data_IF_773510833496
#
_entry.id   IF_773510833496
#
_cell.length_a   1.000
_cell.length_b   1.000
_cell.length_c   1.000
_cell.angle_alpha   90.00
_cell.angle_beta   90.00
_cell.angle_gamma   90.00
#
_symmetry.space_group_name_H-M   'P 1'
#
loop_
_entity.id
_entity.type
_entity.pdbx_description
1 polymer ?
#
# COMPACT_ATOMS: atom_id res chain seq x y z
N UNK A 1 -7.38 15.41 -18.30
CA UNK A 1 -7.69 13.80 -17.96
C UNK A 1 -8.31 12.66 -18.19
N UNK A 2 -7.89 11.43 -18.87
CA UNK A 2 -8.80 10.63 -19.57
C UNK A 2 -9.50 9.45 -18.81
N UNK A 3 -10.15 9.33 -18.94
CA UNK A 3 -11.24 7.72 -18.02
C UNK A 3 -11.35 6.73 -19.75
N UNK A 4 -10.35 5.56 -18.77
CA UNK A 4 -9.88 4.37 -19.80
C UNK A 4 -10.94 3.15 -18.85
N UNK A 5 -11.51 2.27 -19.51
CA UNK A 5 -12.12 1.22 -19.35
C UNK A 5 -11.19 0.53 -19.64
N UNK A 6 -10.87 -0.38 -18.30
CA UNK A 6 -9.86 -1.38 -19.32
C UNK A 6 -10.67 -2.60 -19.53
N UNK A 7 -10.50 -4.09 -19.97
CA UNK A 7 -10.32 -5.00 -20.05
C UNK A 7 -10.36 -5.87 -18.51
N UNK A 8 -11.18 -6.45 -17.94
CA UNK A 8 -10.69 -7.15 -16.69
C UNK A 8 -11.48 -8.66 -16.63
N UNK A 9 -10.10 -9.15 -16.16
CA UNK A 9 -10.32 -10.23 -16.04
C UNK A 9 -10.76 -11.41 -14.25
N UNK A 10 -11.69 -11.08 -13.70
CA UNK A 10 -11.90 -11.74 -12.67
C UNK A 10 -11.02 -13.12 -12.12
N UNK A 11 -9.96 -12.55 -10.92
CA UNK A 11 -9.25 -14.02 -10.39
C UNK A 11 -9.42 -14.10 -9.12
N UNK A 12 -10.23 -13.37 -8.50
CA UNK A 12 -10.76 -14.52 -7.16
C UNK A 12 -11.94 -13.40 -6.67
N UNK A 13 -13.00 -13.84 -6.20
CA UNK A 13 -14.15 -13.37 -5.26
C UNK A 13 -13.87 -14.23 -3.59
N UNK A 14 -15.34 -13.40 -2.94
CA UNK A 14 -14.79 -13.66 -1.58
C UNK A 14 -14.32 -13.41 -0.85
N UNK A 15 -12.90 -12.54 -0.98
CA UNK A 15 -12.23 -11.73 -0.07
C UNK A 15 -12.98 -10.94 0.91
N UNK A 16 -12.26 -10.77 2.01
CA UNK A 16 -12.87 -10.18 3.05
C UNK A 16 -11.77 -8.97 3.00
N UNK A 17 -12.29 -7.76 2.34
CA UNK A 17 -11.77 -6.27 2.00
C UNK A 17 -10.15 -6.36 2.04
N UNK A 18 -9.89 -7.26 0.56
CA UNK A 18 -8.45 -7.57 0.07
C UNK A 18 -7.40 -6.54 -0.04
N UNK A 19 -6.06 -6.25 0.41
CA UNK A 19 -5.24 -5.56 0.59
C UNK A 19 -3.85 -6.21 0.31
N UNK A 20 -3.06 -5.02 -0.14
CA UNK A 20 -1.34 -5.21 -0.01
C UNK A 20 -0.95 -6.79 -1.20
N UNK A 21 -1.74 -6.74 -2.60
CA UNK A 21 -1.32 -7.35 -3.26
C UNK A 21 0.01 -7.53 -3.43
N UNK A 22 0.52 -8.89 -3.74
CA UNK A 22 2.15 -8.70 -4.39
C UNK A 22 1.71 -10.38 -5.33
N UNK A 23 2.04 -9.74 -6.21
CA UNK A 23 2.01 -10.48 -7.58
C UNK A 23 3.08 -11.54 -7.90
N UNK A 24 3.34 -12.81 -7.24
CA UNK A 24 4.36 -14.04 -7.66
C UNK A 24 4.74 -14.12 -9.21
N UNK A 25 5.77 -14.64 -9.18
CA UNK A 25 6.51 -15.35 -10.43
C UNK A 25 5.97 -16.37 -11.15
N UNK A 26 4.93 -17.05 -10.05
CA UNK A 26 4.52 -18.64 -10.28
C UNK A 26 2.71 -18.27 -10.79
N UNK A 27 2.53 -16.68 -10.70
CA UNK A 27 1.77 -16.32 -11.16
C UNK A 27 0.12 -16.18 -10.02
N UNK A 28 0.55 -16.50 -8.83
CA UNK A 28 -0.53 -16.61 -7.69
C UNK A 28 -0.12 -14.90 -7.45
N UNK A 29 -1.05 -14.50 -6.41
CA UNK A 29 -0.94 -12.97 -6.01
C UNK A 29 -1.19 -13.52 -4.52
N UNK A 30 -0.08 -13.09 -3.47
CA UNK A 30 -0.20 -13.16 -2.02
C UNK A 30 -0.85 -11.80 -1.93
N UNK A 31 -1.84 -12.01 -0.65
CA UNK A 31 -2.55 -10.54 -0.25
C UNK A 31 -2.93 -10.35 1.06
N UNK A 32 -3.41 -9.46 1.83
CA UNK A 32 -3.94 -9.16 2.77
C UNK A 32 -5.73 -9.60 3.42
N UNK A 33 -6.00 -9.70 4.03
CA UNK A 33 -7.81 -9.66 4.29
C UNK A 33 -7.76 -8.98 5.44
N UNK A 34 -8.05 -7.55 5.58
CA UNK A 34 -7.90 -6.79 6.61
C UNK A 34 -9.10 -7.56 7.26
N UNK A 35 -10.32 -7.64 7.67
CA UNK A 35 -11.35 -7.98 7.67
C UNK A 35 -11.19 -9.69 8.00
N UNK A 36 -10.72 -10.25 7.98
CA UNK A 36 -10.31 -11.49 8.20
C UNK A 36 -9.14 -11.87 9.07
N UNK A 37 -8.31 -10.77 8.74
CA UNK A 37 -7.03 -10.54 9.74
C UNK A 37 -6.64 -11.81 9.37
N UNK A 38 -6.44 -12.17 7.86
CA UNK A 38 -5.30 -12.85 7.60
C UNK A 38 -3.98 -12.44 5.94
N UNK A 39 -2.88 -13.26 6.01
CA UNK A 39 -2.38 -13.44 4.81
C UNK A 39 -2.94 -14.26 4.14
N UNK A 40 -3.11 -14.00 2.95
CA UNK A 40 -3.85 -14.97 1.96
C UNK A 40 -3.06 -15.06 0.62
N UNK A 41 -2.92 -16.08 -0.33
CA UNK A 41 -2.63 -16.35 -1.55
C UNK A 41 -3.62 -16.77 -2.40
N UNK A 42 -3.77 -16.21 -3.35
CA UNK A 42 -4.94 -16.25 -4.39
C UNK A 42 -3.87 -17.19 -5.50
N UNK A 43 -4.29 -18.39 -6.10
CA UNK A 43 -3.95 -18.85 -6.73
C UNK A 43 -3.92 -18.44 -8.47
N UNK A 44 -3.41 -18.89 -9.27
CA UNK A 44 -3.99 -18.49 -10.56
C UNK A 44 -5.00 -19.27 -10.98
N UNK A 45 -5.74 -20.20 -10.81
CA UNK A 45 -7.25 -20.90 -10.60
C UNK A 45 -8.08 -20.24 -10.06
N UNK A 46 -7.55 -19.35 -9.02
CA UNK A 46 -8.67 -18.39 -8.38
C UNK A 46 -8.91 -18.80 -6.64
N UNK A 47 -7.85 -20.30 -6.64
CA UNK A 47 -8.47 -20.88 -5.30
C UNK A 47 -7.68 -19.68 -4.06
N UNK A 48 -8.32 -19.65 -2.88
CA UNK A 48 -7.88 -18.52 -2.05
C UNK A 48 -7.09 -19.57 -0.79
N UNK A 49 -6.18 -19.47 -0.36
CA UNK A 49 -5.50 -19.98 0.22
C UNK A 49 -4.73 -19.20 1.63
N UNK A 50 -5.02 -19.49 3.37
CA UNK A 50 -4.47 -19.02 3.62
C UNK A 50 -3.32 -19.06 4.27
N UNK A 51 -2.45 -18.35 4.35
CA UNK A 51 -1.02 -18.55 4.39
C UNK A 51 -0.70 -18.20 6.26
N UNK A 52 -0.77 -17.24 6.97
CA UNK A 52 -1.26 -17.37 7.80
C UNK A 52 -2.42 -16.12 9.17
N UNK A 53 -2.75 -16.18 9.73
CA UNK A 53 -3.98 -15.41 10.42
C UNK A 53 -3.03 -14.78 11.66
N UNK A 54 -2.72 -13.40 10.75
CA UNK A 54 -2.38 -12.26 11.72
C UNK A 54 -2.95 -11.89 13.43
N UNK A 55 -4.03 -11.56 13.34
CA UNK A 55 -4.80 -10.65 14.12
C UNK A 55 -4.85 -9.34 13.69
N UNK A 56 -5.48 -8.50 14.61
CA UNK A 56 -5.50 -7.36 13.92
C UNK A 56 -6.15 -6.67 12.65
N UNK A 57 -5.15 -6.12 11.71
CA UNK A 57 -5.53 -5.31 10.73
C UNK A 57 -4.49 -5.17 9.63
N UNK A 58 -4.17 -6.79 9.21
CA UNK A 58 -3.03 -6.43 8.23
C UNK A 58 -3.43 -5.92 6.90
N UNK A 59 -2.69 -4.64 6.25
CA UNK A 59 -2.92 -4.09 5.26
C UNK A 59 -2.35 -4.35 4.62
N UNK A 60 -0.85 -3.32 4.43
CA UNK A 60 0.48 -3.72 3.28
C UNK A 60 1.19 -4.72 3.42
N UNK A 61 1.46 -5.84 2.30
CA UNK A 61 2.58 -6.61 2.00
C UNK A 61 3.59 -6.41 1.17
N UNK A 62 4.53 -6.59 1.34
CA UNK A 62 6.01 -7.10 0.26
C UNK A 62 6.92 -8.43 1.11
N UNK A 63 7.39 -8.61 -0.56
CA UNK A 63 8.54 -9.65 -0.18
C UNK A 63 9.93 -8.67 0.30
N UNK A 64 10.29 -10.14 1.42
CA UNK A 64 11.89 -8.74 1.98
C UNK A 64 12.77 -10.02 2.10
N UNK A 65 13.90 -9.71 2.60
CA UNK A 65 14.91 -10.67 2.73
C UNK A 65 14.84 -12.27 3.16
N UNK A 66 15.28 -13.00 2.03
CA UNK A 66 15.15 -14.60 2.62
C UNK A 66 13.38 -15.17 2.30
N UNK A 67 13.17 -14.60 1.39
CA UNK A 67 11.89 -14.67 0.79
C UNK A 67 10.59 -14.79 1.90
N UNK A 68 11.05 -13.83 2.58
CA UNK A 68 9.82 -13.71 3.67
C UNK A 68 8.96 -12.33 3.78
N UNK A 69 7.87 -12.52 4.28
CA UNK A 69 6.55 -12.02 3.80
C UNK A 69 6.80 -10.80 4.93
N UNK A 70 6.81 -9.11 4.60
CA UNK A 70 6.72 -8.10 5.78
C UNK A 70 5.30 -7.86 5.34
N UNK A 71 4.68 -7.51 6.77
CA UNK A 71 3.42 -7.16 6.30
C UNK A 71 3.11 -5.88 7.70
N UNK A 72 2.75 -4.76 7.09
CA UNK A 72 2.19 -3.69 7.76
C UNK A 72 0.69 -4.37 8.58
N UNK A 73 0.90 -4.27 9.47
CA UNK A 73 -0.63 -4.20 10.35
C UNK A 73 -1.19 -3.07 11.29
N UNK A 74 -2.71 -2.23 10.62
CA UNK A 74 -3.36 -1.33 11.33
C UNK A 74 -3.77 -1.73 12.72
N UNK A 75 -3.82 -2.54 13.01
CA UNK A 75 -4.12 -2.96 14.83
C UNK A 75 -5.44 -3.35 14.41
N UNK A 76 -6.12 -3.38 13.57
CA UNK A 76 -7.58 -3.82 13.35
C UNK A 76 -8.45 -2.29 12.86
N UNK A 77 -9.45 -2.71 12.05
CA UNK A 77 -10.55 -1.95 11.36
C UNK A 77 -12.15 -2.47 12.21
N UNK A 78 -13.26 -1.51 12.62
CA UNK A 78 -14.25 -1.76 12.59
C UNK A 78 -15.12 -1.81 11.41
N UNK A 79 -15.64 -2.63 10.74
CA UNK A 79 -16.35 -2.69 9.06
C UNK A 79 -17.90 -2.99 9.62
N UNK A 80 -18.97 -1.78 8.77
CA UNK A 80 -19.88 -2.48 8.36
C UNK A 80 -19.98 -3.25 7.45
N UNK A 81 -21.11 -4.79 7.72
CA UNK A 81 -20.72 -5.43 6.49
C UNK A 81 -22.39 -5.95 5.76
N UNK A 82 -22.67 -5.53 4.71
CA UNK A 82 -24.09 -5.90 3.83
C UNK A 82 -24.12 -7.20 2.98
N UNK A 83 -25.14 -7.42 2.24
CA UNK A 83 -24.81 -8.61 1.45
C UNK A 83 -24.12 -7.98 0.20
N UNK A 84 -23.11 -8.73 -0.01
CA UNK A 84 -21.93 -8.15 -1.02
C UNK A 84 -20.57 -6.95 -1.33
N UNK A 85 -21.33 -6.50 0.47
CA UNK A 85 -20.17 -4.97 0.43
C UNK A 85 -20.18 -5.11 1.77
N UNK A 86 -18.64 -4.96 2.03
CA UNK A 86 -17.91 -4.30 3.21
C UNK A 86 -17.36 -2.60 3.00
N UNK A 87 -17.65 -2.08 4.78
CA UNK A 87 -17.13 -0.64 4.44
C UNK A 87 -16.21 -0.81 6.02
N UNK A 88 -15.30 0.13 6.08
CA UNK A 88 -14.72 0.44 7.22
C UNK A 88 -15.05 1.53 7.97
N UNK A 89 -15.31 1.17 8.63
CA UNK A 89 -16.55 2.47 9.51
C UNK A 89 -15.37 3.10 11.05
N UNK A 90 -14.08 2.74 11.21
CA UNK A 90 -13.66 3.54 12.33
C UNK A 90 -12.27 2.16 12.77
N UNK A 91 -11.82 2.86 13.84
CA UNK A 91 -11.27 1.74 14.46
C UNK A 91 -12.17 0.47 15.38
N UNK A 92 -10.89 -0.61 14.71
CA UNK A 92 -11.77 -1.64 15.76
C UNK A 92 -11.76 -1.29 17.24
N UNK A 93 -12.94 -2.38 17.90
CA UNK A 93 -13.53 -1.75 19.28
C UNK A 93 -12.11 -2.66 20.46
N UNK A 94 -11.65 -3.40 19.78
CA UNK A 94 -9.86 -4.03 20.58
C UNK A 94 -8.52 -3.86 19.91
N UNK A 95 -8.52 -2.74 19.31
CA UNK A 95 -7.57 -1.86 19.09
C UNK A 95 -6.31 -1.95 19.97
N UNK A 96 -5.40 -1.79 19.88
CA UNK A 96 -4.20 -1.79 21.09
C UNK A 96 -3.12 -1.30 20.49
N UNK A 97 -2.89 -1.51 19.25
CA UNK A 97 -1.58 -1.02 18.49
C UNK A 97 -1.41 -1.56 17.45
N UNK A 98 -0.58 -0.37 16.38
CA UNK A 98 -0.11 -0.65 14.67
C UNK A 98 1.43 -1.79 15.09
N UNK A 99 1.81 -2.58 13.79
CA UNK A 99 2.86 -3.18 13.93
C UNK A 99 3.09 -3.31 12.63
N UNK A 100 4.54 -3.80 12.52
CA UNK A 100 5.59 -4.43 11.19
C UNK A 100 5.80 -5.75 11.43
N UNK A 101 4.70 -7.01 11.07
CA UNK A 101 4.89 -7.96 11.28
C UNK A 101 5.69 -8.96 10.51
N UNK A 102 6.63 -10.56 10.27
CA UNK A 102 7.36 -11.06 9.37
C UNK A 102 6.74 -12.18 9.10
N UNK A 103 6.70 -12.87 8.15
CA UNK A 103 5.93 -14.08 8.05
C UNK A 103 6.61 -14.88 7.40
N UNK A 104 6.91 -16.28 7.38
CA UNK A 104 7.47 -17.15 6.96
C UNK A 104 6.27 -17.47 6.33
N UNK A 105 6.27 -17.63 4.52
CA UNK A 105 5.39 -18.00 3.43
C UNK A 105 4.76 -19.63 3.96
N UNK A 106 5.73 -20.51 4.16
CA UNK A 106 5.48 -21.96 3.60
C UNK A 106 5.06 -22.45 5.12
N UNK A 107 5.17 -21.87 6.25
CA UNK A 107 4.84 -22.15 7.48
C UNK A 107 3.81 -21.69 8.21
N UNK A 108 3.62 -20.49 7.49
CA UNK A 108 2.78 -19.31 8.26
C UNK A 108 3.10 -18.87 9.64
N UNK A 109 3.92 -19.28 10.31
CA UNK A 109 4.66 -18.72 11.13
C UNK A 109 4.87 -16.73 11.13
N UNK A 110 4.88 -16.36 12.17
CA UNK A 110 4.96 -14.56 12.22
C UNK A 110 5.63 -14.36 12.98
N UNK A 111 6.54 -13.24 13.54
CA UNK A 111 6.40 -12.30 14.68
C UNK A 111 6.67 -10.82 14.59
N UNK A 112 6.45 -9.93 15.29
CA UNK A 112 6.62 -9.00 15.20
C UNK A 112 8.07 -8.16 15.60
N UNK A 113 7.98 -7.49 14.42
CA UNK A 113 9.68 -6.66 14.32
C UNK A 113 9.46 -5.42 14.67
N UNK A 114 8.60 -4.87 15.08
CA UNK A 114 8.00 -3.20 15.32
C UNK A 114 6.95 -3.09 15.42
N UNK A 115 7.04 -2.89 16.87
CA UNK A 115 5.46 -1.89 17.40
C UNK A 115 5.28 -0.65 17.81
N UNK A 116 6.62 0.33 17.51
CA UNK A 116 6.96 1.53 18.49
C UNK A 116 8.63 2.15 17.97
N UNK A 117 8.17 3.51 17.77
CA UNK A 117 9.43 4.01 17.58
C UNK A 117 9.77 5.20 18.20
N UNK A 118 11.06 5.62 19.24
CA UNK A 118 11.11 6.12 20.21
C UNK A 118 10.29 6.54 21.24
N UNK A 119 9.68 4.99 21.51
CA UNK A 119 8.94 4.99 22.46
C UNK A 119 7.64 5.05 22.74
N UNK A 120 6.89 5.75 21.20
CA UNK A 120 6.07 6.18 20.68
C UNK A 120 5.46 4.67 20.24
N UNK A 121 3.91 4.36 19.74
CA UNK A 121 3.74 3.21 19.52
C UNK A 121 3.30 3.56 17.95
N UNK A 122 3.53 2.70 17.16
CA UNK A 122 2.80 2.60 15.80
C UNK A 122 1.26 2.68 15.71
N UNK A 123 0.96 3.59 14.84
CA UNK A 123 -0.60 3.48 14.87
C UNK A 123 -1.82 3.16 14.05
N UNK A 124 -1.40 3.15 13.07
CA UNK A 124 -1.71 2.24 12.17
C UNK A 124 -1.16 2.06 10.50
N UNK A 125 0.44 1.81 10.88
CA UNK A 125 0.69 1.07 9.53
C UNK A 125 0.12 0.76 8.56
N UNK A 126 0.45 0.86 7.21
CA UNK A 126 -0.39 0.87 6.06
C UNK A 126 0.07 0.14 4.82
N UNK A 127 1.18 0.89 4.40
CA UNK A 127 1.88 0.08 3.51
C UNK A 127 3.13 0.30 3.35
N UNK A 128 4.28 -0.54 2.41
CA UNK A 128 5.77 -0.67 2.62
C UNK A 128 6.04 -0.90 1.59
N UNK A 129 7.62 -0.36 1.14
CA UNK A 129 8.11 -0.89 0.25
C UNK A 129 9.65 -0.86 0.31
N UNK A 130 10.42 -1.70 -0.13
CA UNK A 130 11.85 -2.35 0.16
C UNK A 130 12.87 -1.12 -0.96
N UNK A 131 13.78 -0.79 0.05
CA UNK A 131 14.71 -0.34 -1.00
C UNK A 131 16.29 -1.24 -1.20
N UNK A 132 17.28 -0.65 -2.23
CA UNK A 132 18.36 -1.49 -2.49
C UNK A 132 19.01 -1.71 -1.11
N UNK A 133 18.92 -1.43 -0.54
CA UNK A 133 20.06 -1.07 0.62
C UNK A 133 19.80 -2.06 1.65
N UNK A 134 18.33 -2.97 1.35
CA UNK A 134 17.74 -3.84 2.44
C UNK A 134 16.93 -3.01 3.89
N UNK A 135 16.98 -1.56 3.46
CA UNK A 135 16.03 -1.12 4.92
C UNK A 135 14.64 -0.97 3.72
N UNK A 136 13.09 -0.80 4.20
CA UNK A 136 12.10 -0.32 4.11
C UNK A 136 11.47 0.81 4.37
N UNK A 137 10.64 1.45 3.60
CA UNK A 137 9.46 2.56 3.92
C UNK A 137 8.38 2.19 4.46
N UNK A 138 7.53 2.64 5.16
CA UNK A 138 6.29 2.28 5.34
C UNK A 138 5.47 3.80 6.14
N UNK A 139 4.71 3.52 5.40
CA UNK A 139 3.36 4.93 6.02
C UNK A 139 2.61 4.45 7.79
N UNK A 140 2.32 5.14 8.29
CA UNK A 140 1.72 4.64 9.50
C UNK A 140 0.61 5.71 9.35
N UNK A 141 -0.94 5.68 9.04
CA UNK A 141 -2.04 6.30 8.68
C UNK A 141 -2.38 6.78 9.48
N UNK A 142 -2.17 6.69 10.83
CA UNK A 142 -3.21 6.87 12.11
C UNK A 142 -4.38 6.46 12.50
N UNK A 143 -5.11 6.75 13.15
CA UNK A 143 -6.44 6.31 13.69
C UNK A 143 -7.10 7.38 13.78
N UNK A 144 -8.33 7.37 13.12
CA UNK A 144 -9.84 7.91 13.28
C UNK A 144 -10.55 7.80 14.41
N UNK A 145 -11.05 8.52 15.45
CA UNK A 145 -12.28 8.22 16.29
C UNK A 145 -13.13 9.29 15.59
N UNK A 146 -14.41 9.32 16.57
CA UNK A 146 -15.04 9.87 16.88
C UNK A 146 -14.94 11.36 16.68
N UNK A 147 -14.19 12.14 17.35
CA UNK A 147 -14.01 13.26 17.45
C UNK A 147 -12.79 13.86 17.34
N UNK A 148 -11.44 12.90 16.86
CA UNK A 148 -10.63 13.30 16.97
C UNK A 148 -9.51 12.14 15.69
N UNK A 149 -8.37 12.47 15.78
CA UNK A 149 -7.81 11.70 14.76
C UNK A 149 -6.19 11.73 15.26
N UNK A 150 -4.93 10.95 15.21
CA UNK A 150 -3.47 10.79 14.55
C UNK A 150 -3.60 11.42 13.63
N UNK A 151 -1.86 12.18 13.18
CA UNK A 151 -1.24 12.33 12.52
C UNK A 151 -0.72 11.51 12.29
N UNK A 152 -0.54 11.76 10.66
CA UNK A 152 0.23 10.75 10.23
C UNK A 152 1.54 10.52 9.93
N UNK A 153 2.50 9.68 9.66
CA UNK A 153 3.53 9.55 9.86
C UNK A 153 4.17 8.78 8.55
N UNK A 154 5.69 8.95 7.83
CA UNK A 154 6.26 7.69 7.42
C UNK A 154 7.57 7.33 7.99
N UNK A 155 7.69 5.88 8.03
CA UNK A 155 8.78 5.84 8.66
C UNK A 155 10.06 4.65 7.61
N UNK A 156 11.44 4.82 8.25
CA UNK A 156 12.39 4.20 7.95
C UNK A 156 12.69 3.19 8.32
N UNK A 157 12.79 2.03 8.40
CA UNK A 157 13.43 0.32 9.49
C UNK A 157 13.86 -0.42 8.46
N UNK A 158 14.62 -1.13 9.16
CA UNK A 158 15.76 -2.00 8.72
C UNK A 158 15.07 -3.66 9.14
N UNK A 159 15.21 -4.43 7.61
CA UNK A 159 14.66 -5.55 7.53
C UNK A 159 14.94 -6.60 8.99
N UNK A 160 16.04 -6.59 10.02
CA UNK A 160 16.81 -7.41 10.71
C UNK A 160 15.86 -6.38 12.17
N UNK A 161 15.34 -6.21 12.05
CA UNK A 161 14.75 -5.38 13.47
C UNK A 161 15.82 -4.21 13.96
N UNK A 162 17.05 -3.86 13.44
CA UNK A 162 18.19 -3.22 14.40
C UNK A 162 17.62 -1.86 14.39
N UNK A 163 16.90 -1.02 13.64
CA UNK A 163 16.59 0.28 13.47
C UNK A 163 15.66 0.86 12.35
N UNK A 164 14.85 1.21 13.63
CA UNK A 164 13.27 2.56 13.08
C UNK A 164 13.52 3.59 13.41
N UNK A 165 12.98 4.81 12.57
CA UNK A 165 13.07 5.69 12.73
C UNK A 165 12.08 6.78 11.67
N UNK A 166 11.22 7.50 12.38
CA UNK A 166 10.47 9.05 11.94
C UNK A 166 11.43 9.39 11.17
N UNK A 167 10.36 9.49 9.90
CA UNK A 167 11.28 10.09 8.85
C UNK A 167 10.67 11.27 8.30
N UNK A 168 9.26 11.22 7.83
CA UNK A 168 8.28 12.23 7.53
C UNK A 168 7.18 12.45 8.72
N UNK A 169 7.13 13.78 9.56
CA UNK A 169 6.00 13.73 10.29
C UNK A 169 5.72 15.45 10.28
N UNK A 170 4.32 15.90 10.22
CA UNK A 170 2.99 15.36 10.09
C UNK A 170 2.83 15.38 8.64
N UNK A 171 2.31 14.10 8.53
CA UNK A 171 1.21 14.07 7.24
C UNK A 171 -0.65 13.84 7.46
N UNK A 172 -1.22 14.29 6.35
CA UNK A 172 -2.63 14.24 6.49
C UNK A 172 -2.86 12.58 6.04
N UNK A 173 -2.91 11.32 6.98
CA UNK A 173 -3.42 10.01 6.75
C UNK A 173 -2.47 9.87 5.75
N UNK A 174 -1.06 9.31 5.37
CA UNK A 174 -0.31 9.15 4.31
C UNK A 174 -0.67 7.42 4.04
N UNK A 175 -0.94 6.46 2.95
CA UNK A 175 -1.33 5.48 2.26
C UNK A 175 -0.43 4.78 1.29
N UNK A 176 -0.97 4.99 0.22
CA UNK A 176 0.11 4.54 -0.94
C UNK A 176 1.68 5.02 -0.42
N UNK A 177 3.01 4.32 -0.75
CA UNK A 177 4.11 4.61 -0.64
C UNK A 177 4.82 3.73 -1.72
N UNK A 178 6.15 3.78 -2.64
CA UNK A 178 6.96 3.66 -3.66
C UNK A 178 7.80 4.32 -3.94
N UNK A 179 9.01 4.11 -4.32
CA UNK A 179 10.22 4.59 -5.02
C UNK A 179 9.81 4.77 -6.58
N UNK A 180 10.69 5.52 -6.72
CA UNK A 180 11.02 5.82 -8.57
C UNK A 180 11.98 4.66 -8.77
N UNK A 181 12.33 4.59 -10.23
CA UNK A 181 13.03 3.55 -10.47
C UNK A 181 14.80 3.40 -10.24
N UNK A 182 14.85 5.00 -9.78
CA UNK A 182 16.29 5.06 -9.28
C UNK A 182 16.66 5.12 -7.85
N UNK A 183 14.81 4.82 -7.51
CA UNK A 183 15.26 5.26 -5.79
C UNK A 183 15.71 6.28 -5.05
N UNK A 184 15.90 7.30 -6.11
CA UNK A 184 16.14 8.47 -5.53
C UNK A 184 14.58 9.54 -4.92
N UNK A 185 13.56 9.40 -5.51
CA UNK A 185 12.44 9.94 -5.14
C UNK A 185 11.83 8.92 -4.20
N UNK A 186 11.20 9.27 -3.05
CA UNK A 186 10.11 8.42 -2.49
C UNK A 186 8.72 9.38 -2.82
N UNK A 187 7.73 8.29 -3.34
CA UNK A 187 5.88 8.62 -3.73
C UNK A 187 5.34 8.81 -2.41
N UNK A 188 4.53 9.48 -1.86
CA UNK A 188 3.55 9.55 -0.83
C UNK A 188 2.26 9.72 -1.27
N UNK A 189 1.30 9.20 -0.73
CA UNK A 189 -0.40 9.83 -0.88
C UNK A 189 -0.99 9.84 0.48
N UNK A 190 -1.90 10.76 0.06
CA UNK A 190 -2.82 11.32 1.60
C UNK A 190 -4.08 10.66 0.93
N UNK A 191 -4.77 9.98 1.77
CA UNK A 191 -6.67 9.63 1.40
C UNK A 191 -6.86 10.67 1.51
N UNK A 192 -7.28 11.68 2.75
CA UNK A 192 -9.05 12.27 2.54
C UNK A 192 -8.21 13.83 1.70
N UNK A 193 -7.06 14.21 1.26
CA UNK A 193 -6.66 15.07 0.66
C UNK A 193 -6.70 14.67 -0.87
N UNK A 194 -6.69 13.34 -1.40
CA UNK A 194 -6.10 13.07 -2.42
C UNK A 194 -5.15 13.56 -3.16
N UNK A 195 -4.06 13.36 -2.20
CA UNK A 195 -2.48 14.39 -3.30
C UNK A 195 -1.51 13.08 -2.78
N UNK A 196 -0.56 13.80 -4.13
CA UNK A 196 0.58 12.65 -4.19
C UNK A 196 2.02 13.00 -3.83
N UNK A 197 2.64 13.43 -3.29
CA UNK A 197 3.59 14.09 -2.88
C UNK A 197 4.88 13.22 -3.20
N UNK A 198 6.40 13.90 -3.16
CA UNK A 198 7.67 13.66 -3.92
C UNK A 198 8.27 14.13 -3.12
N UNK A 199 9.39 13.06 -2.42
CA UNK A 199 10.12 13.45 -1.62
C UNK A 199 11.95 12.73 -1.75
N UNK A 200 12.38 14.10 -2.20
CA UNK A 200 13.82 13.14 -2.66
C UNK A 200 14.74 12.69 -1.72
N UNK A 201 15.53 11.81 -1.80
CA UNK A 201 16.45 10.85 -1.01
C UNK A 201 17.59 11.63 -1.33
N UNK A 202 18.23 11.54 -0.36
CA UNK A 202 19.53 12.20 -0.20
C UNK A 202 20.75 10.51 -0.24
N UNK A 203 20.02 9.95 0.25
CA UNK A 203 20.44 8.84 0.75
C UNK A 203 19.68 7.41 1.21
N UNK A 204 20.08 6.32 0.93
CA UNK A 204 18.80 4.77 1.68
C UNK A 204 18.10 5.44 2.86
N UNK A 205 17.11 5.65 3.15
CA UNK A 205 16.23 5.70 4.31
C UNK A 205 16.31 7.49 4.52
N UNK A 206 17.37 8.30 4.09
CA UNK A 206 17.09 9.75 4.16
C UNK A 206 16.33 10.50 3.00
N UNK A 207 15.43 11.63 3.62
CA UNK A 207 15.03 12.35 3.13
C UNK A 207 16.02 13.59 3.32
N UNK A 208 16.36 14.48 1.45
CA UNK A 208 16.85 15.51 1.50
C UNK A 208 15.84 16.67 1.93
N UNK A 209 16.17 17.39 2.99
CA UNK A 209 16.00 18.04 3.59
C UNK A 209 15.08 19.87 2.68
N UNK A 210 14.36 19.84 2.69
CA UNK A 210 13.57 20.48 1.52
C UNK A 210 13.36 21.73 2.90
N UNK A 211 13.98 23.23 2.34
CA UNK A 211 13.76 24.25 3.20
C UNK A 211 12.35 24.98 2.54
N UNK A 212 11.26 24.25 3.27
CA UNK A 212 9.57 25.18 2.98
C UNK A 212 9.86 25.99 4.06
N UNK A 213 9.29 27.24 3.59
CA UNK A 213 9.10 28.06 4.25
C UNK A 213 7.54 28.05 4.83
N UNK A 214 7.06 27.20 4.71
CA UNK A 214 5.73 27.01 5.65
C UNK A 214 5.16 26.41 6.56
N UNK A 215 5.96 25.07 6.64
CA UNK A 215 6.02 23.90 7.09
C UNK A 215 7.75 23.03 6.96
N UNK A 216 7.96 22.91 7.78
CA UNK A 216 9.29 21.98 7.33
C UNK A 216 9.21 20.41 6.42
N UNK A 217 9.97 20.12 5.81
CA UNK A 217 10.35 18.73 4.74
C UNK A 217 8.86 18.15 4.23
N UNK A 218 8.24 19.31 3.83
CA UNK A 218 6.68 18.99 2.59
C UNK A 218 7.43 18.13 1.83
N UNK A 219 7.14 17.73 1.22
CA UNK A 219 7.87 17.34 -0.83
C UNK A 219 7.28 18.03 -1.50
N UNK A 220 7.33 17.52 -2.37
CA UNK A 220 7.25 18.65 -3.88
C UNK A 220 5.63 17.99 -4.14
N UNK A 221 4.74 18.56 -4.42
CA UNK A 221 3.10 18.29 -4.90
C UNK A 221 3.21 17.62 -6.07
N UNK A 222 3.19 16.70 -6.51
CA UNK A 222 3.36 16.13 -8.03
C UNK A 222 1.57 16.14 -8.37
N UNK A 223 0.89 15.75 -8.00
CA UNK A 223 -0.58 15.58 -8.04
C UNK A 223 -1.43 16.15 -7.27
N UNK A 224 -2.98 16.55 -6.81
CA UNK A 224 -3.79 17.03 -6.14
C UNK A 224 -5.05 16.62 -7.47
N UNK A 225 -6.08 16.08 -6.78
CA UNK A 225 -7.43 15.54 -7.10
C UNK A 225 -7.76 16.56 -6.96
N UNK A 226 -9.59 17.06 -7.47
CA UNK A 226 -10.16 17.81 -7.34
C UNK A 226 -11.63 17.06 -7.11
N UNK A 227 -12.50 17.54 -6.58
CA UNK A 227 -13.74 16.66 -5.99
C UNK A 227 -13.80 15.82 -4.80
N UNK A 228 -14.73 15.22 -4.87
CA UNK A 228 -14.77 14.09 -3.53
C UNK A 228 -14.11 12.74 -3.67
N UNK A 229 -13.05 12.35 -3.95
CA UNK A 229 -11.98 11.53 -3.99
C UNK A 229 -10.89 11.04 -2.65
N UNK A 230 -10.51 10.13 -2.88
CA UNK A 230 -9.42 9.79 -1.97
C UNK A 230 -8.30 8.98 -2.73
N UNK A 231 -7.29 9.20 -2.62
CA UNK A 231 -5.75 8.16 -2.64
C UNK A 231 -6.03 6.82 -1.38
N UNK A 232 -5.15 5.78 -2.18
CA UNK A 232 -5.19 5.00 -1.04
C UNK A 232 -3.46 4.20 -1.45
N UNK A 233 -3.80 2.95 -1.68
CA UNK A 233 -2.06 2.21 -1.80
C UNK A 233 -1.73 2.36 -3.39
N UNK A 234 -0.65 2.39 -3.50
CA UNK A 234 -0.16 3.10 -4.96
C UNK A 234 0.97 1.59 -5.07
N UNK A 235 1.28 1.66 -6.75
CA UNK A 235 2.68 1.32 -6.99
C UNK A 235 3.40 1.91 -7.99
N UNK A 236 4.46 1.85 -8.56
CA UNK A 236 5.25 2.70 -9.44
C UNK A 236 5.14 2.06 -10.80
N UNK A 237 5.25 2.12 -11.68
CA UNK A 237 5.94 1.60 -13.40
C UNK A 237 7.26 1.75 -13.47
N UNK A 238 8.08 0.69 -14.13
CA UNK A 238 9.14 1.04 -14.93
C UNK A 238 9.54 2.23 -15.47
N UNK A 239 8.24 3.28 -16.02
CA UNK A 239 8.94 4.67 -16.77
C UNK A 239 8.31 5.22 -15.73
N UNK A 240 8.22 5.03 -14.13
CA UNK A 240 8.33 6.41 -12.86
C UNK A 240 6.89 6.65 -12.79
N UNK A 241 6.03 6.54 -13.76
CA UNK A 241 4.31 6.55 -13.23
C UNK A 241 4.18 5.91 -11.91
N UNK A 242 3.20 6.95 -11.28
CA UNK A 242 2.60 6.74 -9.63
C UNK A 242 1.26 6.09 -10.41
N UNK A 243 0.91 5.16 -10.09
CA UNK A 243 -0.49 4.58 -9.70
C UNK A 243 -0.99 4.16 -9.18
N UNK A 244 -1.96 5.24 -8.51
CA UNK A 244 -2.46 5.22 -7.28
C UNK A 244 -4.29 4.80 -7.22
N UNK A 245 -4.26 3.83 -6.55
CA UNK A 245 -5.74 3.31 -5.67
C UNK A 245 -6.72 4.02 -5.59
N UNK A 246 -7.99 4.54 -6.05
CA UNK A 246 -8.47 5.83 -5.80
C UNK A 246 -10.18 5.57 -5.47
N UNK A 247 -10.06 5.43 -4.50
CA UNK A 247 -11.61 5.10 -3.80
C UNK A 247 -12.39 6.16 -3.90
N UNK A 248 -13.94 6.16 -4.05
CA UNK A 248 -14.64 6.87 -4.54
C UNK A 248 -14.87 7.41 -6.01
N UNK A 249 -13.74 7.53 -6.31
CA UNK A 249 -13.73 7.06 -8.04
C UNK A 249 -13.91 5.84 -8.66
N UNK A 250 -13.28 4.90 -8.22
CA UNK A 250 -13.41 3.58 -8.20
C UNK A 250 -12.31 3.64 -9.65
N UNK A 251 -11.16 3.41 -9.20
CA UNK A 251 -10.45 3.53 -10.40
C UNK A 251 -8.71 3.57 -9.92
N UNK A 252 -8.02 2.81 -10.69
CA UNK A 252 -6.34 3.01 -10.77
C UNK A 252 -5.83 4.60 -12.05
N UNK A 253 -5.50 5.94 -10.82
CA UNK A 253 -5.15 6.88 -11.02
C UNK A 253 -3.60 6.84 -11.15
N UNK A 254 -3.00 6.83 -12.67
CA UNK A 254 -2.09 6.72 -13.67
C UNK A 254 -1.50 8.34 -13.52
N UNK A 255 -0.18 8.83 -12.55
CA UNK A 255 -0.30 9.98 -12.20
C UNK A 255 1.48 10.45 -12.55
N UNK A 256 1.47 10.85 -13.90
CA UNK A 256 2.68 11.10 -14.57
C UNK A 256 3.53 11.60 -13.64
N UNK A 257 4.89 11.42 -13.64
CA UNK A 257 6.02 11.40 -12.45
C UNK A 257 6.40 13.01 -12.63
N UNK A 258 6.34 14.30 -13.84
CA UNK A 258 6.46 15.73 -13.97
C UNK A 258 5.07 16.17 -13.13
N UNK A 259 4.11 15.34 -12.96
CA UNK A 259 2.50 15.57 -12.47
C UNK A 259 1.85 16.42 -13.91
N UNK A 260 2.46 16.39 -14.69
CA UNK A 260 2.12 17.23 -16.35
C UNK A 260 0.57 16.12 -16.51
N UNK A 261 0.11 15.53 -16.49
CA UNK A 261 -1.19 14.77 -16.96
C UNK A 261 -0.70 13.55 -15.51
N UNK A 262 -2.99 13.34 -15.81
CA UNK A 262 -3.40 12.18 -14.65
C UNK A 262 -4.44 11.22 -15.50
N UNK A 263 -4.26 9.97 -16.07
CA UNK A 263 -5.59 9.54 -16.44
C UNK A 263 -5.96 8.46 -15.39
N UNK A 264 -6.81 7.91 -15.81
CA UNK A 264 -8.08 7.04 -14.79
C UNK A 264 -8.46 5.98 -15.23
N UNK A 265 -7.85 4.63 -14.98
CA UNK A 265 -8.56 3.30 -15.81
C UNK A 265 -9.76 3.14 -14.27
N UNK A 266 -10.96 3.44 -14.83
CA UNK A 266 -11.99 2.84 -14.17
C UNK A 266 -12.24 1.42 -13.90
N UNK A 267 -12.81 0.85 -12.92
CA UNK A 267 -12.93 -0.32 -12.38
C UNK A 267 -14.13 -0.63 -11.44
N UNK A 268 -15.12 -1.98 -11.70
CA UNK A 268 -16.56 -1.99 -11.20
C UNK A 268 -16.65 -1.74 -9.47
N UNK A 269 -15.50 -1.19 -9.19
CA UNK A 269 -15.76 -1.03 -7.42
C UNK A 269 -15.54 0.59 -6.73
N UNK A 270 -16.31 0.61 -5.98
CA UNK A 270 -15.98 2.22 -5.72
C UNK A 270 -15.10 2.14 -4.35
N UNK A 271 -14.50 1.10 -3.91
CA UNK A 271 -13.04 0.70 -2.94
C UNK A 271 -12.34 -0.16 -4.00
N UNK A 272 -11.51 0.67 -4.68
CA UNK A 272 -10.43 0.52 -5.10
C UNK A 272 -9.09 0.77 -4.70
N UNK A 273 -8.65 -0.43 -3.66
CA UNK A 273 -7.49 -0.07 -2.53
C UNK A 273 -6.23 -0.21 -2.91
N UNK A 274 -5.66 -1.04 -4.25
CA UNK A 274 -4.81 -1.27 -4.26
C UNK A 274 -4.16 -1.90 -5.59
N UNK A 275 -3.09 -1.33 -5.93
CA UNK A 275 -2.64 -2.28 -7.41
C UNK A 275 -1.10 -2.64 -7.45
N UNK A 276 -0.93 -4.08 -7.68
CA UNK A 276 0.67 -4.65 -8.04
C UNK A 276 0.59 -4.72 -9.33
N UNK A 277 1.62 -4.77 -9.98
CA UNK A 277 2.24 -5.71 -11.19
C UNK A 277 2.77 -6.79 -10.94
N UNK A 278 2.28 -7.71 -12.00
CA UNK A 278 3.12 -8.88 -12.47
C UNK A 278 3.27 -9.57 -13.89
N UNK A 279 2.84 -10.79 -13.73
CA UNK A 279 2.62 -11.36 -14.95
C UNK A 279 4.16 -11.30 -15.80
N UNK A 280 4.21 -11.96 -17.09
CA UNK A 280 5.15 -11.84 -18.00
C UNK A 280 5.43 -10.32 -18.50
N UNK A 281 6.35 -9.79 -18.35
CA UNK A 281 6.95 -8.48 -18.53
C UNK A 281 6.63 -7.52 -17.12
N UNK A 282 5.99 -7.84 -16.70
CA UNK A 282 5.02 -7.00 -15.59
C UNK A 282 4.55 -5.80 -16.04
N UNK A 283 3.38 -6.80 -17.33
CA UNK A 283 2.64 -5.56 -17.66
C UNK A 283 0.69 -5.71 -17.65
N UNK A 284 0.84 -6.89 -16.55
CA UNK A 284 -0.54 -7.16 -15.81
C UNK A 284 -0.40 -6.46 -14.67
N UNK A 285 -1.29 -5.54 -14.08
CA UNK A 285 -2.29 -4.76 -13.16
C UNK A 285 -2.85 -5.71 -12.37
N UNK A 286 -2.65 -5.80 -11.51
CA UNK A 286 -3.77 -6.62 -10.20
C UNK A 286 -4.18 -5.82 -9.26
N UNK A 287 -5.62 -5.48 -9.01
CA UNK A 287 -6.49 -4.78 -8.09
C UNK A 287 -7.30 -4.92 -7.53
N UNK A 288 -6.97 -4.81 -6.26
CA UNK A 288 -8.36 -5.06 -5.16
C UNK A 288 -9.22 -4.34 -4.73
N UNK A 289 -10.57 -4.84 -5.24
CA UNK A 289 -11.99 -4.06 -5.09
C UNK A 289 -12.83 -5.14 -3.99
N UNK A 290 -12.17 -3.49 -2.63
CA UNK A 290 -12.43 -4.35 -1.33
C UNK A 290 -13.50 -4.62 -0.72
N UNK A 291 -14.36 -3.84 -1.26
CA UNK A 291 -15.97 -2.90 -0.65
C UNK A 291 -16.51 -4.36 -1.31
N UNK A 292 -16.66 -5.13 -2.45
CA UNK A 292 -17.11 -6.42 -2.98
C UNK A 292 -16.10 -7.37 -2.29
N UNK A 293 -15.25 -7.49 -2.29
CA UNK A 293 -14.15 -8.35 -1.69
C UNK A 293 -13.80 -9.83 -2.90
N UNK A 294 -12.93 -8.78 -4.10
CA UNK A 294 -12.54 -9.12 -5.44
C UNK A 294 -11.07 -8.99 -5.32
N UNK A 295 -10.06 -9.89 -6.61
CA UNK A 295 -9.21 -9.56 -6.96
C UNK A 295 -9.55 -9.55 -8.83
N UNK A 296 -8.93 -8.73 -9.40
CA UNK A 296 -9.13 -8.23 -10.45
C UNK A 296 -7.63 -7.99 -11.20
N UNK A 297 -7.72 -8.56 -12.68
CA UNK A 297 -6.39 -8.73 -13.45
C UNK A 297 -6.79 -7.64 -14.90
N UNK A 298 -5.89 -6.75 -15.27
CA UNK A 298 -6.22 -5.72 -16.56
C UNK A 298 -4.82 -5.88 -17.27
N UNK A 299 -4.47 -5.53 -18.45
CA UNK A 299 -3.31 -5.17 -19.33
C UNK A 299 -2.76 -3.33 -18.83
N UNK A 300 -1.79 -3.32 -18.12
CA UNK A 300 -0.93 -1.53 -17.83
C UNK A 300 -0.17 -1.36 -19.48
N UNK A 301 -0.43 -0.23 -19.59
CA UNK A 301 -0.17 0.00 -20.85
C UNK A 301 1.45 0.06 -21.04
N UNK A 302 2.54 0.20 -19.59
CA UNK A 302 3.64 0.06 -19.03
C UNK A 302 3.88 -1.00 -18.24
N UNK A 303 5.64 -1.63 -18.57
CA UNK A 303 5.90 -2.91 -17.89
C UNK A 303 5.71 -1.75 -16.24
N UNK A 304 5.11 -2.84 -15.24
CA UNK A 304 5.60 -2.61 -14.04
C UNK A 304 6.78 -2.26 -13.47
N UNK A 305 6.91 -1.57 -11.95
CA UNK A 305 8.39 -1.38 -11.17
C UNK A 305 8.82 -3.15 -11.07
N UNK A 306 10.26 -3.22 -11.29
CA UNK A 306 10.80 -4.37 -10.78
C UNK A 306 11.09 -4.27 -9.01
N UNK A 307 10.31 -4.92 -8.68
CA UNK A 307 10.61 -4.63 -7.03
C UNK A 307 11.61 -5.05 -6.08
N UNK A 308 12.41 -4.57 -5.15
CA UNK A 308 13.56 -5.10 -4.59
C UNK A 308 12.99 -6.38 -3.75
N UNK A 309 13.92 -7.93 -3.44
CA UNK A 309 13.33 -9.12 -3.34
C UNK A 309 12.36 -9.65 -3.75
N UNK A 310 11.35 -9.10 -4.88
CA UNK A 310 10.64 -10.07 -5.74
C UNK A 310 11.52 -10.29 -7.18
N UNK A 311 11.40 -9.38 -7.92
CA UNK A 311 11.37 -9.59 -9.42
C UNK A 311 12.95 -8.48 -9.79
N UNK A 312 13.90 -7.83 -9.18
CA UNK A 312 14.73 -7.47 -9.20
C UNK A 312 15.87 -8.95 -8.98
N UNK A 313 16.38 -9.39 -10.13
CA UNK A 313 17.56 -10.36 -9.91
C UNK A 313 18.59 -9.70 -9.48
#
# INVERSE_FOLDING_TARGET
MNTIAPALKQIASGLRFPEGPVAMDDGSVILVEIERQTLSRVTPDGKVQVIATLGGGPNGAAMGPGGKIYVTNNGGLKFMVRPGKMFPIGQADDYTRGSIQIVEPLTGKFETLYDACDGQRLRGPNDLVFDRAGGFWFTDLGKTRDRDMDRGAVYYAKADGSMIREAIFPLERPNGIGLSPDERTLYVVETPTARCWAFRLSAPGQIESAKSVFRGDRGTLVAGLGGYQMFDSLAVDGEGHVCVATPITGAVTDVWPDGSRVDQYKLPDMMVTNVCFGGRALRTAFATLSMGGTLVSFEWPRPGLALNHLNKK
#
